data_IF_988287669128
#
_entry.id   IF_988287669128
#
_cell.length_a   1.000
_cell.length_b   1.000
_cell.length_c   1.000
_cell.angle_alpha   90.00
_cell.angle_beta   90.00
_cell.angle_gamma   90.00
#
_symmetry.space_group_name_H-M   'P 1'
#
loop_
_entity.id
_entity.type
_entity.pdbx_description
1 polymer ?
#
# COMPACT_ATOMS: atom_id res chain seq x y z
N UNK A 1 29.99 6.78 59.26
CA UNK A 1 30.70 5.97 59.09
C UNK A 1 30.78 5.75 57.76
N UNK A 2 31.34 6.46 57.11
CA UNK A 2 30.85 6.36 55.05
C UNK A 2 31.62 4.95 54.52
N UNK A 3 31.08 4.18 53.84
CA UNK A 3 31.26 2.93 52.68
C UNK A 3 32.30 3.92 51.96
N UNK A 4 33.60 3.69 52.21
CA UNK A 4 34.19 4.40 50.81
C UNK A 4 34.52 2.96 49.92
N UNK A 5 33.49 3.62 48.63
CA UNK A 5 33.34 2.67 47.76
C UNK A 5 34.63 2.45 46.69
N UNK A 6 34.85 1.22 46.62
CA UNK A 6 36.63 0.97 45.81
C UNK A 6 36.29 1.39 44.39
N UNK A 7 37.47 1.90 44.04
CA UNK A 7 37.83 3.23 43.10
C UNK A 7 37.24 2.45 41.54
N UNK A 8 37.21 1.02 41.55
CA UNK A 8 37.25 0.26 40.63
C UNK A 8 35.37 -0.02 40.08
N UNK A 9 34.65 -0.35 41.36
CA UNK A 9 33.08 -0.13 41.68
C UNK A 9 32.52 0.92 40.77
N UNK A 10 33.64 1.82 41.31
CA UNK A 10 33.02 3.16 40.66
C UNK A 10 33.05 3.74 39.10
N UNK A 11 34.57 3.28 38.76
CA UNK A 11 35.03 3.57 37.25
C UNK A 11 34.07 2.88 36.73
N UNK A 12 33.79 0.89 36.71
CA UNK A 12 32.77 0.04 36.39
C UNK A 12 31.41 0.95 36.13
N UNK A 13 30.79 1.27 37.09
CA UNK A 13 29.72 1.99 36.71
C UNK A 13 29.55 3.16 36.27
N UNK A 14 30.84 3.90 36.16
CA UNK A 14 30.78 5.04 35.49
C UNK A 14 31.01 4.79 34.23
N UNK A 15 31.38 4.32 33.49
CA UNK A 15 32.03 3.67 32.22
C UNK A 15 30.57 2.44 31.71
N UNK A 16 29.69 2.12 32.55
CA UNK A 16 28.58 1.40 32.22
C UNK A 16 27.39 2.71 32.02
N UNK A 17 27.48 3.97 32.68
CA UNK A 17 26.46 4.98 32.43
C UNK A 17 26.54 5.74 31.01
N UNK A 18 27.63 5.56 30.86
CA UNK A 18 28.08 6.57 29.98
C UNK A 18 27.90 5.80 28.41
N UNK A 19 28.14 4.55 28.49
CA UNK A 19 27.75 3.77 27.62
C UNK A 19 25.83 3.22 26.88
N UNK A 20 25.64 3.34 28.17
CA UNK A 20 24.05 3.41 28.16
C UNK A 20 23.92 4.85 27.36
N UNK A 21 24.17 5.97 28.08
CA UNK A 21 23.79 7.26 27.48
C UNK A 21 23.82 7.40 26.23
N UNK A 22 25.08 6.78 25.41
CA UNK A 22 25.67 6.86 24.23
C UNK A 22 24.48 6.25 23.50
N UNK A 23 24.33 4.79 23.67
CA UNK A 23 23.52 4.08 23.19
C UNK A 23 22.17 4.74 23.16
N UNK A 24 21.71 5.34 24.22
CA UNK A 24 20.03 5.75 24.17
C UNK A 24 20.32 6.94 23.22
N UNK A 25 21.44 7.76 23.32
CA UNK A 25 21.53 9.23 22.40
C UNK A 25 21.77 8.43 20.90
N UNK A 26 22.05 7.42 20.72
CA UNK A 26 21.81 6.86 19.21
C UNK A 26 21.01 6.59 19.09
N UNK A 27 20.24 5.34 19.54
CA UNK A 27 18.94 5.01 19.56
C UNK A 27 17.46 6.06 18.75
N UNK A 28 17.78 7.40 20.24
CA UNK A 28 17.34 8.40 19.77
C UNK A 28 17.47 8.96 18.63
N UNK A 29 18.08 9.13 18.38
CA UNK A 29 19.00 9.92 16.72
C UNK A 29 18.90 9.03 15.52
N UNK A 30 18.81 7.81 15.89
CA UNK A 30 18.09 6.69 15.02
C UNK A 30 17.17 7.15 14.58
N UNK A 31 15.98 7.01 15.31
CA UNK A 31 14.26 7.34 15.47
C UNK A 31 14.10 8.67 15.11
N UNK A 32 14.73 9.80 15.32
CA UNK A 32 14.23 11.33 14.76
C UNK A 32 15.21 11.35 13.57
N UNK A 33 16.28 10.45 13.15
CA UNK A 33 16.58 10.65 11.77
C UNK A 33 16.67 9.43 11.08
N UNK A 34 15.41 8.27 11.01
CA UNK A 34 14.90 8.10 10.23
C UNK A 34 13.63 8.40 9.46
N UNK A 35 14.31 9.37 8.34
CA UNK A 35 12.94 9.54 7.68
C UNK A 35 12.19 8.81 7.21
N UNK A 36 10.56 9.44 7.28
CA UNK A 36 9.58 8.86 7.27
C UNK A 36 9.75 8.83 6.05
N UNK A 37 9.66 7.41 5.36
CA UNK A 37 9.96 7.50 3.93
C UNK A 37 8.12 8.04 3.30
N UNK A 38 8.53 9.27 2.20
CA UNK A 38 7.68 9.93 1.16
C UNK A 38 6.24 9.00 1.13
N UNK A 39 6.39 7.64 0.89
CA UNK A 39 5.65 6.91 0.81
C UNK A 39 4.60 6.31 1.88
N UNK A 40 4.83 7.10 3.06
CA UNK A 40 3.82 6.51 4.30
C UNK A 40 2.86 8.01 4.44
N UNK A 41 2.84 9.15 3.72
CA UNK A 41 1.96 9.72 3.33
C UNK A 41 2.06 10.62 2.19
N UNK A 42 1.06 10.19 0.71
CA UNK A 42 1.11 10.44 -0.30
C UNK A 42 0.24 11.57 -0.19
N UNK A 43 -0.01 12.71 -0.66
CA UNK A 43 -1.13 13.70 -0.47
C UNK A 43 -1.97 13.25 -1.66
N UNK A 44 -3.49 12.90 -1.70
CA UNK A 44 -4.72 12.45 -2.21
C UNK A 44 -4.61 13.62 -3.56
N UNK A 45 -5.63 13.02 -4.93
CA UNK A 45 -5.52 13.60 -5.91
C UNK A 45 -6.02 14.86 -5.81
N UNK A 46 -6.67 15.21 -5.15
CA UNK A 46 -7.30 16.22 -4.85
C UNK A 46 -6.62 17.01 -3.53
N UNK A 47 -5.91 18.27 -3.36
CA UNK A 47 -6.42 19.38 -4.75
C UNK A 47 -5.13 19.52 -5.12
N UNK A 48 -4.35 18.86 -5.91
CA UNK A 48 -3.02 18.47 -6.84
C UNK A 48 -3.72 19.51 -7.81
N UNK A 49 -2.52 20.59 -8.02
CA UNK A 49 -2.75 21.07 -9.08
C UNK A 49 -2.60 20.10 -10.60
N UNK A 50 -3.83 20.20 -11.17
CA UNK A 50 -3.79 19.69 -12.77
C UNK A 50 -2.31 19.41 -13.06
N UNK A 51 -1.89 18.28 -13.53
CA UNK A 51 -0.75 17.55 -13.65
C UNK A 51 0.32 17.21 -12.40
N UNK A 52 0.21 17.31 -11.44
CA UNK A 52 1.57 17.01 -10.32
C UNK A 52 0.58 15.61 -9.65
N UNK A 53 0.37 14.39 -10.54
CA UNK A 53 0.39 12.65 -9.89
C UNK A 53 1.44 12.73 -9.45
N UNK A 54 1.33 11.78 -8.33
CA UNK A 54 2.80 11.65 -7.51
C UNK A 54 2.13 9.71 -7.87
N UNK A 55 3.35 9.58 -8.84
CA UNK A 55 3.32 8.16 -9.22
C UNK A 55 4.91 7.70 -8.05
N UNK A 56 4.34 6.70 -7.77
CA UNK A 56 5.38 5.77 -7.05
C UNK A 56 6.18 5.14 -8.09
N UNK A 57 7.91 5.38 -7.82
CA UNK A 57 8.28 4.24 -8.81
C UNK A 57 8.06 2.85 -8.38
N UNK A 58 8.25 1.71 -9.27
CA UNK A 58 8.16 0.01 -8.90
C UNK A 58 8.95 -0.20 -8.23
N UNK A 59 10.59 0.28 -8.39
CA UNK A 59 11.03 -0.24 -7.78
C UNK A 59 11.43 0.35 -6.23
N UNK A 60 10.52 0.60 -5.73
CA UNK A 60 10.70 1.48 -4.73
C UNK A 60 10.82 0.72 -3.25
N UNK A 61 11.51 1.01 -2.68
CA UNK A 61 11.56 0.24 -1.39
C UNK A 61 10.00 0.82 -0.56
N UNK A 62 9.26 -0.24 0.06
CA UNK A 62 8.31 -0.14 0.81
C UNK A 62 9.01 -0.25 2.33
N UNK A 63 8.29 1.01 2.93
CA UNK A 63 8.80 1.10 4.29
C UNK A 63 8.19 0.26 4.78
N UNK A 64 8.91 -0.02 6.71
CA UNK A 64 8.94 -1.46 6.90
C UNK A 64 7.54 -1.27 7.82
N UNK A 65 6.61 -2.37 7.27
CA UNK A 65 5.29 -2.45 7.68
C UNK A 65 4.17 -2.12 6.44
N UNK A 66 4.66 -2.20 5.39
CA UNK A 66 4.15 -1.56 4.16
C UNK A 66 4.16 -2.78 3.20
N UNK A 67 4.51 -3.76 3.62
CA UNK A 67 4.51 -5.35 3.00
C UNK A 67 3.83 -6.44 3.66
N UNK A 68 2.56 -6.89 3.31
CA UNK A 68 1.37 -7.62 4.31
C UNK A 68 1.35 -8.78 3.55
N UNK A 69 1.26 -10.13 3.97
CA UNK A 69 0.81 -11.40 3.60
C UNK A 69 -0.52 -11.22 3.72
N UNK A 70 -1.24 -12.35 3.23
CA UNK A 70 -2.58 -12.49 3.34
C UNK A 70 -2.97 -13.16 4.44
N UNK A 71 -4.26 -12.54 4.88
CA UNK A 71 -4.75 -12.22 6.22
C UNK A 71 -4.07 -11.36 6.95
N UNK A 72 -3.05 -11.18 6.90
CA UNK A 72 -2.43 -10.20 7.93
C UNK A 72 -2.84 -8.28 8.19
N UNK A 73 -3.51 -8.55 8.71
CA UNK A 73 -4.23 -6.99 9.49
C UNK A 73 -2.39 -5.59 9.36
N UNK A 74 -2.62 -4.86 8.84
CA UNK A 74 -2.12 -3.71 9.70
C UNK A 74 -2.66 -2.21 9.48
N UNK A 75 -2.60 -1.26 10.53
CA UNK A 75 -3.05 0.10 10.56
C UNK A 75 -2.24 0.84 9.53
N UNK A 76 -2.77 1.40 8.83
CA UNK A 76 -2.07 2.28 8.36
C UNK A 76 -3.23 4.15 8.69
N UNK A 77 -2.63 4.69 9.65
CA UNK A 77 -3.10 6.11 9.74
C UNK A 77 -4.66 5.68 10.51
N UNK A 78 -5.69 6.05 9.92
CA UNK A 78 -7.69 5.95 10.28
C UNK A 78 -7.76 4.66 9.71
N UNK A 79 -6.93 3.95 8.87
CA UNK A 79 -7.83 2.57 8.04
C UNK A 79 -7.06 1.09 9.06
N UNK A 80 -7.82 0.33 9.44
CA UNK A 80 -7.08 -1.29 9.18
C UNK A 80 -7.05 -1.82 7.97
N UNK A 81 -5.98 -2.57 7.48
CA UNK A 81 -6.41 -2.76 6.13
C UNK A 81 -5.77 -4.67 6.15
N UNK A 82 -6.79 -5.43 5.80
CA UNK A 82 -6.17 -6.91 5.86
C UNK A 82 -6.63 -7.29 4.55
N UNK A 83 -5.33 -7.59 3.77
CA UNK A 83 -5.58 -8.46 2.40
C UNK A 83 -5.92 -9.89 2.72
N UNK A 84 -7.68 -10.12 2.10
CA UNK A 84 -7.89 -11.22 2.49
C UNK A 84 -7.68 -12.60 1.87
N UNK A 85 -7.30 -12.69 0.22
CA UNK A 85 -7.87 -13.82 -0.36
C UNK A 85 -7.47 -12.71 -2.17
N UNK A 86 -6.56 -13.70 -3.10
CA UNK A 86 -6.47 -13.31 -4.40
C UNK A 86 -7.40 -15.08 -5.08
N UNK A 87 -7.96 -14.55 -5.56
CA UNK A 87 -9.21 -15.08 -6.89
C UNK A 87 -8.85 -14.94 -8.71
N UNK A 88 -9.43 -15.80 -9.33
CA UNK A 88 -8.90 -16.03 -10.50
C UNK A 88 -10.59 -16.07 -11.30
N UNK A 89 -10.64 -15.39 -12.20
CA UNK A 89 -12.02 -15.64 -12.73
C UNK A 89 -12.69 -14.17 -13.15
N UNK A 90 -13.94 -14.69 -14.02
CA UNK A 90 -14.50 -13.44 -15.21
C UNK A 90 -14.92 -12.06 -14.17
N UNK A 91 -15.04 -10.54 -14.98
CA UNK A 91 -14.93 -9.68 -14.11
C UNK A 91 -16.79 -9.52 -14.58
N UNK A 92 -17.46 -9.29 -14.10
CA UNK A 92 -18.48 -9.35 -14.16
C UNK A 92 -19.21 -7.63 -14.22
N UNK A 93 -19.53 -7.26 -15.17
CA UNK A 93 -19.80 -6.02 -15.50
C UNK A 93 -21.36 -5.73 -15.70
N UNK A 94 -21.93 -4.70 -15.24
CA UNK A 94 -23.17 -5.00 -16.38
C UNK A 94 -23.56 -4.42 -17.82
N UNK A 95 -24.03 -4.98 -18.25
CA UNK A 95 -24.27 -5.24 -19.31
C UNK A 95 -23.02 -5.46 -20.76
N UNK A 96 -22.45 -5.95 -20.05
CA UNK A 96 -21.00 -6.30 -20.47
C UNK A 96 -20.25 -7.37 -20.18
N UNK A 97 -19.84 -8.26 -21.02
CA UNK A 97 -18.98 -9.74 -20.37
C UNK A 97 -17.76 -9.25 -21.00
N UNK A 98 -16.18 -9.39 -20.38
CA UNK A 98 -15.30 -8.50 -20.39
C UNK A 98 -14.29 -9.52 -21.19
N UNK A 99 -13.49 -9.47 -21.68
CA UNK A 99 -12.93 -10.51 -22.14
C UNK A 99 -11.77 -11.54 -21.74
N UNK A 100 -12.34 -12.87 -20.80
CA UNK A 100 -11.21 -13.58 -20.32
C UNK A 100 -11.16 -13.13 -18.62
N UNK A 101 -9.95 -13.78 -18.33
CA UNK A 101 -10.07 -14.07 -16.73
C UNK A 101 -9.09 -12.99 -16.17
N UNK A 102 -9.56 -12.40 -15.30
CA UNK A 102 -8.83 -11.22 -13.97
C UNK A 102 -7.80 -12.42 -13.14
N UNK A 103 -7.16 -11.91 -12.00
CA UNK A 103 -6.66 -11.77 -10.89
C UNK A 103 -7.97 -10.88 -9.97
N UNK A 104 -8.20 -11.10 -9.11
CA UNK A 104 -9.34 -10.35 -8.20
C UNK A 104 -8.17 -10.05 -6.46
N UNK A 105 -7.51 -9.30 -6.36
CA UNK A 105 -7.28 -9.14 -4.98
C UNK A 105 -8.14 -8.77 -3.77
N UNK A 106 -8.93 -9.29 -3.25
CA UNK A 106 -9.86 -8.98 -2.19
C UNK A 106 -8.95 -8.59 -0.58
N UNK A 107 -9.74 -7.58 -0.49
CA UNK A 107 -8.70 -6.22 0.61
C UNK A 107 -10.18 -5.66 1.55
N UNK A 108 -9.87 -6.14 2.85
CA UNK A 108 -10.93 -5.64 3.60
C UNK A 108 -10.48 -4.62 4.57
N UNK A 109 -11.71 -3.29 4.30
CA UNK A 109 -10.75 -1.98 4.96
C UNK A 109 -11.67 -2.16 6.37
N UNK A 110 -11.20 -1.52 7.89
CA UNK A 110 -11.99 -0.64 8.45
C UNK A 110 -11.27 0.15 9.11
N UNK A 111 -12.37 0.86 9.25
CA UNK A 111 -12.24 2.74 9.90
C UNK A 111 -12.04 2.54 11.09
N UNK A 112 -10.90 2.73 12.04
CA UNK A 112 -10.61 3.12 13.04
C UNK A 112 -10.34 4.33 13.73
N UNK A 113 -10.85 5.16 13.00
CA UNK A 113 -10.48 6.56 13.57
C UNK A 113 -11.82 6.78 14.54
N UNK A 114 -12.09 7.54 15.27
CA UNK A 114 -13.54 7.77 16.47
C UNK A 114 -14.20 8.96 15.83
N UNK A 115 -13.80 10.08 14.42
CA UNK A 115 -14.63 10.84 13.94
C UNK A 115 -14.12 11.48 12.16
N UNK A 116 -13.73 10.82 11.48
CA UNK A 116 -13.56 10.86 10.65
C UNK A 116 -14.21 10.15 9.49
N UNK A 117 -15.34 10.14 8.83
CA UNK A 117 -15.55 9.49 7.60
C UNK A 117 -14.51 9.17 6.52
N UNK A 118 -14.48 8.20 5.67
CA UNK A 118 -13.65 8.17 5.10
C UNK A 118 -13.70 7.30 4.07
N UNK A 119 -13.46 7.47 2.68
CA UNK A 119 -13.31 6.33 1.41
C UNK A 119 -12.21 6.09 1.39
N UNK A 120 -12.18 4.33 1.75
CA UNK A 120 -10.50 3.80 1.62
C UNK A 120 -10.19 3.89 -0.33
N UNK A 121 -11.24 3.89 -1.01
CA UNK A 121 -10.91 3.11 -1.97
C UNK A 121 -11.91 3.73 -3.11
N UNK A 122 -11.53 4.32 -4.15
CA UNK A 122 -12.38 4.96 -5.41
C UNK A 122 -12.08 4.81 -6.70
N UNK A 123 -12.60 5.02 -7.44
CA UNK A 123 -12.57 4.92 -8.74
C UNK A 123 -11.45 5.67 -9.50
N UNK A 124 -11.38 6.90 -9.01
CA UNK A 124 -10.20 8.27 -9.13
C UNK A 124 -9.10 7.53 -8.80
N UNK A 125 -8.95 7.10 -7.69
CA UNK A 125 -7.38 6.44 -7.07
C UNK A 125 -7.40 5.12 -7.58
N UNK A 126 -8.44 3.94 -7.37
CA UNK A 126 -7.97 2.68 -8.44
C UNK A 126 -7.72 2.93 -9.70
N UNK A 127 -8.35 3.71 -10.59
CA UNK A 127 -7.96 3.64 -12.24
C UNK A 127 -6.80 5.25 -12.42
N UNK A 128 -6.25 5.80 -11.32
CA UNK A 128 -5.28 6.39 -11.89
C UNK A 128 -4.01 5.87 -12.52
N UNK A 129 -4.03 6.02 -13.60
CA UNK A 129 -2.99 5.50 -14.53
C UNK A 129 -2.48 6.66 -15.78
N UNK A 130 -1.44 6.66 -15.91
CA UNK A 130 -1.14 7.53 -17.31
C UNK A 130 -0.74 6.63 -18.21
N UNK A 131 -1.86 6.57 -18.94
CA UNK A 131 -2.04 4.84 -20.37
C UNK A 131 -1.37 6.08 -21.43
N UNK A 132 -1.15 6.78 -21.41
CA UNK A 132 0.18 7.82 -22.68
C UNK A 132 0.87 7.34 -23.03
N UNK A 133 2.11 6.90 -22.11
CA UNK A 133 3.50 6.17 -22.22
C UNK A 133 3.42 4.54 -22.16
N UNK A 134 3.30 4.28 -23.79
CA UNK A 134 3.97 2.78 -23.57
C UNK A 134 4.93 2.47 -22.82
N UNK A 135 4.41 0.67 -21.81
CA UNK A 135 5.51 0.32 -21.11
C UNK A 135 7.17 0.27 -21.88
N UNK A 136 6.95 0.25 -23.05
CA UNK A 136 8.15 0.12 -23.80
C UNK A 136 9.46 1.40 -23.94
N UNK A 137 8.70 2.14 -23.80
CA UNK A 137 9.69 3.51 -24.31
C UNK A 137 9.63 4.41 -23.34
N UNK A 138 8.75 4.81 -22.45
CA UNK A 138 8.45 5.38 -20.99
C UNK A 138 8.00 5.38 -20.04
N UNK A 139 6.95 4.06 -19.87
CA UNK A 139 5.99 3.15 -18.91
C UNK A 139 4.61 3.59 -18.86
N UNK A 140 3.41 3.22 -19.05
CA UNK A 140 2.58 3.80 -18.16
C UNK A 140 2.64 3.53 -16.81
N UNK A 141 2.31 4.51 -16.26
CA UNK A 141 2.65 4.72 -14.89
C UNK A 141 1.87 4.45 -13.71
N UNK A 142 1.48 3.56 -13.27
CA UNK A 142 0.42 3.31 -12.21
C UNK A 142 1.30 3.31 -10.44
N UNK A 143 0.59 3.30 -9.43
CA UNK A 143 0.70 3.13 -8.15
C UNK A 143 0.04 1.13 -8.09
N UNK A 144 -0.75 1.28 -8.60
CA UNK A 144 -1.52 0.04 -8.67
C UNK A 144 -1.55 -1.39 -9.36
N UNK A 145 -0.20 -2.32 -9.41
CA UNK A 145 -0.08 -3.23 -9.98
C UNK A 145 0.55 -4.62 -9.64
N UNK A 146 0.52 -5.84 -10.09
CA UNK A 146 1.01 -6.99 -9.51
C UNK A 146 2.34 -7.56 -10.79
N UNK A 147 2.88 -8.12 -10.23
CA UNK A 147 4.10 -8.28 -10.89
C UNK A 147 4.66 -9.47 -10.01
N UNK A 148 5.91 -10.47 -10.59
CA UNK A 148 6.82 -11.13 -9.32
C UNK A 148 7.83 -10.07 -9.04
N UNK A 149 7.92 -11.22 -7.27
CA UNK A 149 8.47 -10.26 -6.47
C UNK A 149 10.07 -10.12 -7.46
N UNK A 150 11.09 -11.14 -8.23
CA UNK A 150 12.34 -10.85 -8.28
C UNK A 150 12.36 -9.22 -9.87
N UNK A 151 10.80 -8.95 -10.40
CA UNK A 151 11.04 -8.11 -11.12
C UNK A 151 10.47 -7.09 -10.70
N UNK A 152 10.23 -6.69 -9.28
CA UNK A 152 10.41 -5.31 -8.81
C UNK A 152 11.51 -4.66 -8.71
N UNK A 153 12.34 -5.46 -8.39
CA UNK A 153 13.42 -4.19 -8.21
C UNK A 153 14.18 -3.82 -9.50
N UNK A 154 13.84 -4.66 -10.04
CA UNK A 154 14.46 -3.86 -11.69
C UNK A 154 13.45 -3.57 -12.30
N UNK A 155 12.46 -2.89 -12.04
CA UNK A 155 11.49 -2.30 -12.93
C UNK A 155 10.70 -3.14 -13.70
N UNK A 156 10.84 -3.95 -14.14
CA UNK A 156 10.57 -5.25 -14.40
C UNK A 156 9.36 -5.62 -15.32
N UNK A 157 8.50 -6.69 -15.96
CA UNK A 157 7.55 -6.53 -15.98
C UNK A 157 6.22 -6.76 -14.64
N UNK A 158 5.20 -5.80 -15.07
CA UNK A 158 3.92 -5.54 -14.48
C UNK A 158 2.65 -5.84 -15.13
N UNK A 159 1.53 -6.71 -14.28
CA UNK A 159 0.22 -6.56 -15.14
C UNK A 159 -0.60 -5.36 -14.19
N UNK A 160 -1.10 -4.20 -15.21
CA UNK A 160 -1.50 -3.64 -14.26
C UNK A 160 -2.94 -3.82 -13.65
N UNK A 161 -3.77 -2.84 -13.24
CA UNK A 161 -5.28 -3.07 -12.34
C UNK A 161 -6.30 -2.82 -13.93
N UNK A 162 -7.09 -3.20 -14.00
CA UNK A 162 -8.28 -3.23 -14.97
C UNK A 162 -8.34 -1.89 -14.92
N UNK A 163 -8.38 -1.16 -16.46
CA UNK A 163 -8.62 0.03 -16.00
C UNK A 163 -10.41 0.91 -16.73
N UNK A 164 -10.58 1.56 -16.38
CA UNK A 164 -11.95 2.36 -16.22
C UNK A 164 -11.59 2.89 -18.06
N UNK A 165 -12.34 2.55 -19.06
CA UNK A 165 -12.23 2.95 -20.17
C UNK A 165 -12.94 4.45 -20.02
N UNK A 166 -12.67 5.31 -20.22
CA UNK A 166 -12.60 7.09 -20.28
C UNK A 166 -14.45 7.53 -20.82
N UNK A 167 -15.48 6.99 -21.50
CA UNK A 167 -16.17 7.14 -22.40
C UNK A 167 -17.31 5.77 -22.07
N UNK A 168 -16.50 4.93 -20.85
CA UNK A 168 -17.18 3.98 -20.38
C UNK A 168 -17.90 4.47 -18.86
N UNK A 169 -19.41 4.36 -18.24
CA UNK A 169 -19.40 4.17 -17.02
C UNK A 169 -20.17 3.06 -16.74
N UNK A 170 -19.23 1.69 -16.71
CA UNK A 170 -19.38 0.58 -16.13
C UNK A 170 -19.06 0.14 -14.65
N UNK A 171 -19.42 -0.11 -13.65
CA UNK A 171 -19.65 -0.65 -12.22
C UNK A 171 -19.51 -2.15 -12.51
N UNK A 172 -18.06 -2.69 -11.53
CA UNK A 172 -18.04 -4.27 -11.38
C UNK A 172 -18.95 -4.41 -10.15
N UNK A 173 -19.78 -5.43 -10.67
CA UNK A 173 -20.35 -6.00 -9.58
C UNK A 173 -20.06 -6.60 -8.23
N UNK A 174 -20.59 -5.92 -7.35
CA UNK A 174 -19.82 -6.83 -6.24
C UNK A 174 -18.45 -5.81 -5.67
N UNK A 175 -18.09 -4.71 -6.38
CA UNK A 175 -17.09 -4.77 -5.91
C UNK A 175 -16.76 -3.43 -4.72
N UNK A 176 -18.18 -2.60 -4.05
CA UNK A 176 -18.33 -1.68 -3.49
C UNK A 176 -17.34 -1.08 -3.31
N UNK A 177 -16.57 -0.34 -4.27
CA UNK A 177 -16.13 1.01 -4.74
C UNK A 177 -16.78 2.00 -4.47
N UNK A 178 -15.59 3.24 -3.61
CA UNK A 178 -16.47 4.72 -2.99
C UNK A 178 -17.24 4.37 -1.78
N UNK A 179 -17.29 3.25 -1.42
CA UNK A 179 -18.14 3.63 -0.05
C UNK A 179 -17.71 4.30 1.22
N UNK A 180 -17.67 5.17 1.64
CA UNK A 180 -17.85 5.86 2.83
C UNK A 180 -17.74 4.93 3.99
N UNK A 181 -16.49 4.94 4.82
CA UNK A 181 -16.89 4.26 6.37
C UNK A 181 -16.92 5.39 7.92
N UNK A 182 -17.54 5.03 8.02
CA UNK A 182 -17.89 5.70 9.44
C UNK A 182 -17.11 5.04 10.14
N UNK A 183 -16.36 5.54 11.66
CA UNK A 183 -16.28 5.31 12.81
C UNK A 183 -16.27 3.83 13.17
N UNK A 184 -15.62 2.98 12.74
CA UNK A 184 -16.08 1.60 13.11
C UNK A 184 -16.55 0.15 12.25
N UNK A 185 -17.17 0.79 11.16
CA UNK A 185 -17.63 0.24 10.03
C UNK A 185 -16.35 -0.26 8.72
N UNK A 186 -16.53 -1.67 8.13
CA UNK A 186 -15.61 -2.24 7.65
C UNK A 186 -16.46 -2.36 6.28
N UNK A 187 -15.70 -2.46 5.30
CA UNK A 187 -16.07 -2.79 3.37
C UNK A 187 -14.76 -3.68 3.31
N UNK A 188 -15.39 -4.70 2.24
CA UNK A 188 -14.44 -6.00 1.75
C UNK A 188 -14.88 -5.38 0.16
N UNK A 189 -13.57 -4.82 -0.37
CA UNK A 189 -13.45 -4.51 -1.63
C UNK A 189 -12.25 -5.27 -2.47
N UNK A 190 -12.79 -5.75 -4.09
CA UNK A 190 -11.72 -5.99 -5.12
C UNK A 190 -11.10 -5.62 -5.81
N UNK A 191 -9.60 -5.71 -6.18
CA UNK A 191 -8.83 -5.00 -7.23
C UNK A 191 -8.82 -5.99 -8.30
N UNK A 192 -9.82 -5.51 -9.62
CA UNK A 192 -8.76 -6.44 -10.58
C UNK A 192 -7.75 -6.11 -11.60
N UNK A 193 -7.13 -7.10 -11.61
CA UNK A 193 -5.79 -7.15 -13.10
C UNK A 193 -6.27 -7.12 -14.28
N UNK A 194 -5.71 -6.10 -14.78
CA UNK A 194 -6.07 -7.10 -16.42
C UNK A 194 -5.40 -8.40 -16.87
N UNK A 195 -6.75 -8.50 -17.95
CA UNK A 195 -6.16 -9.80 -18.34
C UNK A 195 -5.30 -10.13 -19.01
N UNK A 196 -4.15 -9.46 -19.54
CA UNK A 196 -3.14 -10.00 -20.75
C UNK A 196 -1.86 -10.22 -19.18
N UNK A 197 -0.98 -10.87 -20.01
CA UNK A 197 -0.18 -10.96 -19.23
C UNK A 197 0.01 -12.09 -17.65
N UNK A 198 -1.32 -12.53 -17.30
CA UNK A 198 -1.61 -13.42 -16.71
C UNK A 198 -0.73 -14.78 -16.34
N UNK A 199 -0.64 -15.25 -17.39
CA UNK A 199 0.06 -16.49 -17.23
C UNK A 199 1.73 -16.51 -17.72
N UNK A 200 2.29 -15.29 -17.43
CA UNK A 200 3.62 -14.92 -16.54
C UNK A 200 3.38 -14.97 -14.77
N UNK A 201 2.60 -14.35 -14.31
CA UNK A 201 2.51 -14.65 -12.66
C UNK A 201 2.64 -16.13 -11.87
N UNK A 202 3.50 -16.21 -11.89
CA UNK A 202 4.48 -17.69 -11.18
C UNK A 202 5.53 -17.48 -10.18
N UNK A 203 5.10 -17.99 -9.05
CA UNK A 203 6.10 -18.20 -7.76
C UNK A 203 5.53 -16.98 -7.20
N UNK A 204 6.86 -16.58 -6.52
CA UNK A 204 6.39 -15.09 -5.44
C UNK A 204 5.90 -13.97 -6.45
N UNK A 205 5.04 -13.66 -6.07
CA UNK A 205 4.04 -12.38 -6.53
C UNK A 205 4.11 -11.65 -5.32
N UNK A 206 3.68 -9.76 -5.70
CA UNK A 206 3.84 -8.67 -5.14
C UNK A 206 2.42 -7.27 -5.76
N UNK A 207 1.68 -7.55 -4.98
CA UNK A 207 0.82 -6.76 -5.45
C UNK A 207 0.74 -5.36 -5.13
N UNK A 208 1.06 -4.03 -5.88
CA UNK A 208 0.72 -2.87 -5.07
C UNK A 208 -0.42 -2.07 -4.96
N UNK A 209 -1.02 -1.84 -3.99
CA UNK A 209 -2.12 -0.82 -4.04
C UNK A 209 -2.23 0.86 -3.07
N UNK A 210 -2.89 1.60 -3.16
CA UNK A 210 -2.64 3.06 -3.49
C UNK A 210 -4.07 3.04 -3.27
N UNK A 211 -4.14 3.66 -1.60
CA UNK A 211 -5.52 3.62 -1.04
C UNK A 211 -5.38 5.72 0.22
N UNK A 212 -6.57 5.54 0.81
CA UNK A 212 -6.63 6.62 1.59
C UNK A 212 -6.48 6.19 2.92
N UNK A 213 -5.55 6.64 3.92
CA UNK A 213 -5.38 6.47 5.18
C UNK A 213 -6.36 7.41 6.24
N UNK A 214 -6.80 8.59 5.64
CA UNK A 214 -8.01 9.49 6.56
C UNK A 214 -7.51 10.65 5.92
N UNK A 215 -7.90 11.90 6.30
CA UNK A 215 -7.81 13.05 6.36
C UNK A 215 -7.13 14.37 7.25
N UNK A 216 -6.11 14.91 6.19
CA UNK A 216 -5.04 16.23 6.85
C UNK A 216 -6.08 16.78 7.67
N UNK A 217 -5.42 18.17 8.71
CA UNK A 217 -6.09 18.76 9.71
C UNK A 217 -6.63 20.07 8.60
N UNK A 218 -6.17 20.13 7.49
CA UNK A 218 -7.03 21.36 6.16
C UNK A 218 -7.81 20.17 5.39
N UNK A 219 -8.68 19.28 5.91
CA UNK A 219 -9.76 18.31 5.25
C UNK A 219 -9.12 17.91 3.92
N UNK A 220 -8.01 17.45 3.51
CA UNK A 220 -7.43 16.66 1.85
C UNK A 220 -7.18 15.60 2.79
N UNK A 221 -7.83 14.41 1.47
CA UNK A 221 -7.15 13.25 1.60
C UNK A 221 -5.72 12.81 1.68
N UNK A 222 -5.23 11.96 2.76
CA UNK A 222 -3.82 11.72 2.94
C UNK A 222 -4.04 10.10 2.08
N UNK A 223 -3.15 9.79 1.20
CA UNK A 223 -3.22 8.50 0.46
C UNK A 223 -1.55 7.59 1.33
N UNK A 224 -1.69 6.25 1.29
CA UNK A 224 -0.47 5.34 0.97
C UNK A 224 -0.26 4.03 0.24
N UNK A 225 0.81 3.87 0.05
CA UNK A 225 0.82 2.83 -0.78
C UNK A 225 1.39 1.39 0.18
N UNK A 226 0.81 0.45 -0.37
CA UNK A 226 1.32 -1.06 0.06
C UNK A 226 1.52 -1.85 -0.51
N UNK A 227 2.30 -3.31 -0.56
CA UNK A 227 2.38 -4.11 -0.65
C UNK A 227 1.79 -5.39 -0.21
N UNK A 228 1.23 -6.20 -1.07
CA UNK A 228 0.59 -7.75 -0.61
C UNK A 228 1.64 -8.65 -1.16
N UNK A 229 2.20 -9.36 -0.80
CA UNK A 229 3.17 -10.68 -0.51
C UNK A 229 2.50 -11.95 -0.49
N UNK A 230 2.14 -12.54 -1.49
CA UNK A 230 1.72 -13.76 -1.87
C UNK A 230 2.10 -14.78 -3.09
N UNK A 231 1.59 -16.40 -3.01
CA UNK A 231 2.42 -16.86 -4.09
C UNK A 231 1.26 -16.95 -5.42
N UNK A 232 1.45 -17.55 -6.13
CA UNK A 232 0.85 -17.82 -7.62
C UNK A 232 -0.52 -19.38 -6.78
N UNK A 233 0.50 -20.10 -5.82
CA UNK A 233 -0.73 -21.09 -4.59
C UNK A 233 -1.47 -20.49 -4.76
N UNK A 234 -1.52 -18.83 -3.92
CA UNK A 234 -2.75 -18.40 -3.15
C UNK A 234 -3.34 -18.19 -3.63
N UNK A 235 -3.44 -18.65 -5.44
CA UNK A 235 -4.24 -17.38 -6.43
C UNK A 235 -5.47 -18.95 -6.42
N UNK A 236 -6.88 -18.29 -6.04
CA UNK A 236 -7.93 -19.37 -5.79
C UNK A 236 -8.36 -19.29 -7.21
N UNK A 237 -9.18 -20.36 -7.78
CA UNK A 237 -10.19 -20.41 -8.71
C UNK A 237 -11.57 -19.82 -8.81
#
# INVERSE_FOLDING_TARGET
RGRIVPHAVFQAWFSYTILITFGLVWAIYRIFTSQASNLESLPDIKPLKENVRNYVPQKAAMPPGHTLELSQSQRFGNIEVTPVKVTKGNLEIEGWDPEGPVLKLFIKFKNVSNDQTIVPLDGELLFDQNRNRSLQDAGAVANQFVCKASEKSKAGKAVLVYARFADLDFEFRNQNLGRALKPGEEVTIYIPSETDGLGALKGDLIWRVHFRKGHSPKNYGVTTVFEVKFTSDDIQA
#
